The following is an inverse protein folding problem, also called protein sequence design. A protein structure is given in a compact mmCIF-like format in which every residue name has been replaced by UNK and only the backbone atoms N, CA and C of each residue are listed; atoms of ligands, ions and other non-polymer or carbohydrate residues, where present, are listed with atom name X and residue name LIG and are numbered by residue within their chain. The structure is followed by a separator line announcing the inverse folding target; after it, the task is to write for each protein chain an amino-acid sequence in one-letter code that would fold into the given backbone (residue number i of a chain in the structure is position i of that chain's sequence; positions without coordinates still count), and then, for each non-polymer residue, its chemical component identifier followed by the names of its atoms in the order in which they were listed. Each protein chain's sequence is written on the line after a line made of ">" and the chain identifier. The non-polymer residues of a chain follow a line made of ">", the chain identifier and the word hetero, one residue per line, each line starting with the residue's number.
data_IF_487886945378
#
_entry.id   IF_487886945378
#
_cell.length_a   1.000
_cell.length_b   1.000
_cell.length_c   1.000
_cell.angle_alpha   90.00
_cell.angle_beta   90.00
_cell.angle_gamma   90.00
#
_symmetry.space_group_name_H-M   'P 1'
#
loop_
_entity.id
_entity.type
_entity.pdbx_description
1 polymer ?
#
# COMPACT_ATOMS: atom_id res chain seq x y z
N UNK A 1 -1.10 -5.12 14.44
CA UNK A 1 -2.39 -5.03 12.79
C UNK A 1 -2.85 -6.59 12.85
N UNK A 2 -3.88 -6.44 13.14
CA UNK A 2 -5.07 -7.33 13.45
C UNK A 2 -5.07 -8.15 12.15
N UNK A 3 -5.16 -9.54 11.85
CA UNK A 3 -5.64 -10.40 11.18
C UNK A 3 -6.98 -10.29 10.26
N UNK A 4 -7.39 -9.84 8.92
CA UNK A 4 -8.43 -9.46 8.60
C UNK A 4 -9.33 -10.91 8.53
N UNK A 5 -8.64 -12.28 8.64
CA UNK A 5 -9.40 -13.02 8.37
C UNK A 5 -9.52 -13.18 9.98
N UNK A 6 -8.61 -13.46 10.96
CA UNK A 6 -9.59 -13.86 12.46
C UNK A 6 -10.19 -12.66 12.78
N UNK A 7 -10.26 -11.32 12.24
CA UNK A 7 -11.51 -10.42 12.76
C UNK A 7 -12.97 -10.57 12.22
N UNK A 8 -12.87 -11.93 10.99
CA UNK A 8 -13.87 -11.83 10.64
C UNK A 8 -14.46 -13.41 11.37
N UNK A 9 -13.56 -13.70 11.73
CA UNK A 9 -13.60 -15.79 12.45
C UNK A 9 -13.43 -16.76 12.08
N UNK A 10 -12.74 -16.21 10.52
CA UNK A 10 -12.32 -16.70 9.60
C UNK A 10 -11.08 -17.58 9.28
N UNK A 11 -11.02 -18.84 8.40
CA UNK A 11 -8.92 -19.15 8.42
C UNK A 11 -9.08 -18.45 7.14
N UNK A 12 -7.79 -18.14 6.61
CA UNK A 12 -6.63 -17.88 5.82
C UNK A 12 -7.40 -18.62 4.11
N UNK A 13 -7.76 -19.65 4.58
CA UNK A 13 -8.15 -20.63 3.15
C UNK A 13 -9.54 -20.41 2.78
N UNK A 14 -10.28 -19.80 3.40
CA UNK A 14 -11.74 -19.47 2.56
C UNK A 14 -11.63 -18.45 1.46
N UNK A 15 -12.56 -19.21 0.74
CA UNK A 15 -12.82 -18.62 -0.50
C UNK A 15 -14.04 -17.19 -0.23
N UNK A 16 -13.54 -15.99 -1.31
CA UNK A 16 -13.83 -15.09 -0.85
C UNK A 16 -15.58 -14.83 -0.57
N UNK A 17 -16.63 -16.18 -1.32
CA UNK A 17 -17.98 -15.69 -1.34
C UNK A 17 -18.31 -16.34 -0.07
N UNK A 18 -17.50 -17.09 0.94
CA UNK A 18 -17.33 -17.61 2.55
C UNK A 18 -16.99 -16.14 3.35
N UNK A 19 -15.74 -15.17 2.75
CA UNK A 19 -15.66 -13.94 3.35
C UNK A 19 -17.02 -13.29 3.21
N UNK A 20 -17.83 -13.05 2.06
CA UNK A 20 -19.07 -11.97 2.36
C UNK A 20 -19.69 -12.45 2.56
N UNK A 21 -19.93 -13.45 3.10
CA UNK A 21 -21.38 -14.31 3.49
C UNK A 21 -21.04 -14.04 4.48
N UNK A 22 -20.06 -14.56 5.41
CA UNK A 22 -19.48 -13.95 7.15
C UNK A 22 -19.38 -12.42 7.45
N UNK A 23 -19.29 -11.77 6.29
CA UNK A 23 -19.51 -10.15 6.75
C UNK A 23 -21.25 -9.91 6.83
N UNK A 24 -22.35 -10.04 5.82
CA UNK A 24 -23.06 -9.91 5.61
C UNK A 24 -23.72 -10.90 7.34
N UNK A 25 -23.45 -11.83 7.81
CA UNK A 25 -23.91 -12.56 9.55
C UNK A 25 -23.42 -11.60 10.41
N UNK A 26 -22.37 -10.91 10.09
CA UNK A 26 -21.68 -10.27 11.83
C UNK A 26 -22.27 -8.53 11.67
N UNK A 27 -22.66 -8.08 10.37
CA UNK A 27 -23.45 -7.08 10.12
C UNK A 27 -24.60 -6.44 10.70
N UNK A 28 -25.51 -8.12 10.13
CA UNK A 28 -27.05 -8.24 11.14
C UNK A 28 -26.73 -8.77 12.04
N UNK A 29 -26.09 -8.91 12.49
CA UNK A 29 -25.83 -9.64 14.24
C UNK A 29 -25.18 -8.29 14.78
N UNK A 30 -24.33 -7.31 14.23
CA UNK A 30 -23.77 -5.76 15.01
C UNK A 30 -24.39 -4.78 13.90
N UNK A 31 -25.73 -4.80 14.08
CA UNK A 31 -25.85 -3.58 13.37
C UNK A 31 -25.28 -1.96 13.68
N UNK A 32 -25.38 -0.85 12.34
CA UNK A 32 -24.43 0.34 13.62
C UNK A 32 -24.99 0.71 14.33
N UNK A 33 -26.74 1.02 14.12
CA UNK A 33 -27.07 1.39 15.06
C UNK A 33 -26.83 1.17 16.69
N UNK A 34 -26.66 -0.34 16.68
CA UNK A 34 -25.70 -0.79 18.40
C UNK A 34 -24.85 -0.44 18.43
N UNK A 35 -23.72 -1.25 17.87
CA UNK A 35 -22.65 -1.36 17.67
C UNK A 35 -21.79 -0.69 16.80
N UNK A 36 -21.19 0.82 16.66
CA UNK A 36 -20.70 1.52 15.65
C UNK A 36 -19.42 1.08 15.21
N UNK A 37 -18.32 0.79 16.59
CA UNK A 37 -17.29 0.17 16.63
C UNK A 37 -17.12 -0.89 16.04
N UNK A 38 -17.61 -2.30 16.46
CA UNK A 38 -17.84 -3.38 15.85
C UNK A 38 -17.65 -3.40 14.40
N UNK A 39 -19.06 -2.96 14.18
CA UNK A 39 -19.33 -2.77 12.81
C UNK A 39 -17.76 -1.70 11.68
N UNK A 40 -17.54 -1.10 12.21
CA UNK A 40 -16.51 -0.33 11.92
C UNK A 40 -15.10 -1.48 11.52
N UNK A 41 -14.79 -2.15 12.75
CA UNK A 41 -14.10 -3.19 12.26
C UNK A 41 -14.11 -4.45 11.42
N UNK A 42 -15.26 -4.80 11.50
CA UNK A 42 -15.85 -5.99 10.55
C UNK A 42 -15.69 -5.21 9.23
N UNK A 43 -16.11 -3.84 8.92
CA UNK A 43 -16.12 -3.54 7.70
C UNK A 43 -14.89 -3.09 6.65
N UNK A 44 -14.36 -2.45 7.91
CA UNK A 44 -12.71 -2.92 7.84
C UNK A 44 -11.48 -3.94 7.22
N UNK A 45 -12.03 -5.01 8.02
CA UNK A 45 -11.26 -6.64 7.45
C UNK A 45 -11.99 -6.94 6.25
N UNK A 46 -13.59 -6.68 5.95
CA UNK A 46 -13.59 -6.99 4.66
C UNK A 46 -13.31 -6.16 3.30
N UNK A 47 -13.40 -5.34 3.86
CA UNK A 47 -12.49 -4.15 2.69
C UNK A 47 -11.25 -4.85 2.30
N UNK A 48 -10.40 -5.10 3.83
CA UNK A 48 -9.01 -5.56 2.97
C UNK A 48 -8.99 -6.58 2.24
N UNK A 49 -10.30 -7.72 3.09
CA UNK A 49 -9.56 -8.87 2.08
C UNK A 49 -10.53 -9.00 0.67
N UNK A 50 -11.70 -7.93 0.75
CA UNK A 50 -12.34 -8.29 -0.93
C UNK A 50 -11.79 -7.61 -1.99
N UNK A 51 -10.57 -6.96 -1.75
CA UNK A 51 -9.81 -5.95 -2.67
C UNK A 51 -8.56 -6.10 -3.17
N UNK A 52 -7.98 -7.10 -3.44
CA UNK A 52 -6.60 -7.84 -3.91
C UNK A 52 -5.96 -6.36 -4.86
N UNK A 53 -7.28 -6.05 -5.49
CA UNK A 53 -7.34 -5.43 -7.24
C UNK A 53 -6.84 -4.11 -6.53
N UNK A 54 -7.42 -3.26 -5.94
CA UNK A 54 -8.00 -2.53 -5.01
C UNK A 54 -6.73 -2.10 -4.17
N UNK A 55 -5.67 -2.66 -3.73
CA UNK A 55 -4.72 -2.67 -2.96
C UNK A 55 -3.81 -2.84 -4.21
N UNK A 56 -3.77 -3.52 -5.25
CA UNK A 56 -2.69 -3.74 -5.92
C UNK A 56 -2.79 -2.12 -6.97
N UNK A 57 -4.09 -1.33 -7.00
CA UNK A 57 -3.92 -0.38 -7.68
C UNK A 57 -3.57 0.47 -6.59
N UNK A 58 -3.96 1.21 -5.65
CA UNK A 58 -3.17 1.63 -4.60
C UNK A 58 -1.48 1.74 -4.36
N UNK A 59 -0.86 0.70 -4.83
CA UNK A 59 0.66 0.87 -4.34
C UNK A 59 0.73 0.56 -6.27
N UNK A 60 0.44 0.77 -7.30
CA UNK A 60 0.62 0.64 -8.66
C UNK A 60 0.78 2.29 -8.80
N UNK A 61 -0.27 2.78 -8.16
CA UNK A 61 -0.45 4.27 -8.26
C UNK A 61 1.00 4.87 -7.03
N UNK A 62 0.98 4.40 -6.24
CA UNK A 62 1.66 4.96 -4.72
C UNK A 62 3.42 4.89 -5.63
N UNK A 63 3.46 3.87 -6.20
CA UNK A 63 4.80 3.64 -6.95
C UNK A 63 4.85 4.91 -8.48
N UNK A 64 4.24 5.46 -8.76
CA UNK A 64 4.14 6.47 -9.67
C UNK A 64 3.92 7.85 -9.06
N UNK A 65 4.05 7.81 -8.08
CA UNK A 65 4.59 9.54 -7.15
C UNK A 65 6.35 9.99 -7.52
N UNK A 66 6.84 9.20 -8.38
CA UNK A 66 7.98 10.16 -9.01
C UNK A 66 7.27 10.10 -10.60
N UNK A 67 6.44 10.99 -10.80
CA UNK A 67 5.61 11.42 -11.78
C UNK A 67 6.31 11.23 -13.19
N UNK A 68 8.00 11.62 -13.08
CA UNK A 68 8.41 11.42 -14.93
C UNK A 68 9.91 10.74 -14.43
N UNK A 69 10.75 9.90 -15.38
CA UNK A 69 11.75 10.24 -15.53
C UNK A 69 12.59 11.43 -15.43
N UNK A 70 11.97 12.65 -15.78
CA UNK A 70 12.71 13.87 -15.75
C UNK A 70 12.53 14.16 -14.19
N UNK A 71 11.88 13.71 -13.64
CA UNK A 71 12.19 14.10 -12.46
C UNK A 71 12.82 13.65 -11.36
N UNK A 72 13.33 12.21 -11.91
CA UNK A 72 14.49 11.12 -11.00
C UNK A 72 15.54 11.86 -11.56
N UNK A 73 15.75 12.28 -13.29
CA UNK A 73 17.35 12.76 -13.33
C UNK A 73 17.30 14.11 -12.88
N UNK A 74 16.18 15.21 -12.85
CA UNK A 74 15.90 16.15 -11.82
C UNK A 74 16.47 16.02 -10.76
N UNK A 75 16.44 15.07 -9.81
CA UNK A 75 16.79 15.02 -8.69
C UNK A 75 18.13 14.53 -8.52
N UNK A 76 18.53 13.56 -8.99
CA UNK A 76 20.01 12.87 -9.33
C UNK A 76 21.39 13.96 -9.67
N UNK A 77 20.72 14.66 -10.58
CA UNK A 77 21.66 15.90 -11.16
C UNK A 77 21.57 17.05 -9.87
N UNK A 78 20.35 17.56 -9.50
CA UNK A 78 20.64 18.01 -7.74
C UNK A 78 21.73 17.61 -6.83
N UNK A 79 21.32 16.12 -6.47
CA UNK A 79 22.72 15.59 -5.82
C UNK A 79 24.22 15.59 -6.38
N UNK A 80 24.02 15.55 -7.94
CA UNK A 80 25.63 15.73 -8.09
C UNK A 80 26.12 16.91 -8.46
N UNK A 81 25.04 17.64 -8.44
CA UNK A 81 25.84 19.46 -8.22
C UNK A 81 26.22 19.36 -7.22
N UNK A 82 25.73 19.11 -6.11
CA UNK A 82 26.11 19.57 -5.28
C UNK A 82 27.28 18.78 -4.12
N UNK A 83 27.87 17.85 -5.00
CA UNK A 83 28.99 16.92 -4.70
C UNK A 83 30.00 17.67 -5.56
N UNK A 84 30.86 18.77 -4.65
CA UNK A 84 32.00 19.28 -5.40
C UNK A 84 32.72 17.92 -5.61
N UNK A 85 33.65 17.40 -7.11
CA UNK A 85 34.55 16.83 -7.45
C UNK A 85 35.50 17.37 -7.46
N UNK A 86 36.79 16.98 -6.25
CA UNK A 86 38.13 17.63 -7.05
C UNK A 86 38.58 17.31 -7.76
N UNK A 87 39.44 18.72 -8.48
CA UNK A 87 39.67 18.61 -9.81
C UNK A 87 40.69 18.00 -10.17
N UNK A 88 41.43 17.48 -9.38
CA UNK A 88 42.35 16.53 -9.70
C UNK A 88 41.81 14.64 -9.82
N UNK A 89 40.70 14.39 -9.47
CA UNK A 89 39.91 13.51 -9.91
C UNK A 89 39.05 13.41 -11.12
N UNK A 90 38.94 14.58 -11.82
CA UNK A 90 38.09 15.23 -13.02
C UNK A 90 39.36 15.15 -14.11
N UNK A 91 40.78 15.58 -13.69
CA UNK A 91 42.00 15.32 -14.23
C UNK A 91 42.17 13.78 -14.89
N UNK A 92 42.39 12.78 -13.83
CA UNK A 92 42.59 11.50 -13.73
C UNK A 92 41.64 10.82 -14.61
N UNK A 93 40.03 11.09 -14.65
CA UNK A 93 39.56 10.49 -15.64
C UNK A 93 39.53 10.98 -17.06
N UNK A 94 40.20 12.04 -17.60
CA UNK A 94 40.67 12.74 -18.53
C UNK A 94 41.31 12.22 -19.62
N UNK A 95 42.63 11.83 -18.49
CA UNK A 95 43.76 10.90 -19.07
C UNK A 95 43.81 9.79 -19.28
N UNK A 96 42.69 9.12 -19.40
CA UNK A 96 42.24 7.60 -19.54
C UNK A 96 42.04 7.23 -20.77
#
# INVERSE_FOLDING_TARGET
>A
MADPYLTLGLSADVDEATVRRRYLELVRENPPEKCPERFAEVREAYEQLRDPVTLLRKEIFRIRGRESLDDIIADLRSRVRAVRIPTETLLSLAEG
#
